data_IF_195741533989
#
_entry.id   IF_195741533989
#
_cell.length_a   1.000
_cell.length_b   1.000
_cell.length_c   1.000
_cell.angle_alpha   90.00
_cell.angle_beta   90.00
_cell.angle_gamma   90.00
#
_symmetry.space_group_name_H-M   'P 1'
#
loop_
_entity.id
_entity.type
_entity.pdbx_description
1 polymer ?
#
# COMPACT_ATOMS: atom_id res chain seq x y z
N UNK A 1 11.30 6.50 -12.85
CA UNK A 1 10.45 5.44 -12.46
C UNK A 1 11.04 4.15 -11.65
N UNK A 2 12.24 3.69 -10.80
CA UNK A 2 12.03 2.75 -9.74
C UNK A 2 11.99 3.57 -8.26
N UNK A 3 12.17 4.90 -8.19
CA UNK A 3 11.31 5.56 -7.32
C UNK A 3 10.10 5.87 -7.03
N UNK A 4 9.56 5.74 -8.33
CA UNK A 4 7.94 5.60 -8.26
C UNK A 4 7.68 4.19 -7.85
N UNK A 5 8.22 2.89 -7.89
CA UNK A 5 8.20 1.79 -7.96
C UNK A 5 7.99 1.58 -6.97
N UNK A 6 8.86 2.27 -5.61
CA UNK A 6 8.96 2.14 -4.31
C UNK A 6 7.71 2.46 -3.36
N UNK A 7 7.47 3.99 -4.37
CA UNK A 7 6.60 4.95 -3.57
C UNK A 7 5.33 3.32 -3.22
N UNK A 8 4.84 2.64 -4.39
CA UNK A 8 3.96 1.51 -4.55
C UNK A 8 4.19 0.72 -3.04
N UNK A 9 5.09 0.32 -2.70
CA UNK A 9 5.62 -0.12 -1.24
C UNK A 9 5.50 0.67 0.01
N UNK A 10 4.87 1.81 -0.21
CA UNK A 10 4.55 2.62 0.95
C UNK A 10 2.82 1.55 1.54
N UNK A 11 2.89 1.84 2.85
CA UNK A 11 2.37 0.74 3.69
C UNK A 11 0.76 1.39 3.37
N UNK A 12 -0.21 0.64 3.57
CA UNK A 12 -1.10 0.98 3.96
C UNK A 12 -1.43 2.26 4.72
N UNK A 13 -2.20 3.50 3.86
CA UNK A 13 -2.40 4.67 4.83
C UNK A 13 -1.83 4.59 5.93
N UNK A 14 -0.37 4.91 6.26
CA UNK A 14 0.16 6.02 7.13
C UNK A 14 -1.16 7.44 7.47
N UNK A 15 -1.86 7.54 8.53
CA UNK A 15 -2.35 8.46 8.66
C UNK A 15 -1.69 9.89 8.19
N UNK A 16 -0.21 10.05 8.49
CA UNK A 16 0.71 11.05 7.84
C UNK A 16 0.87 10.64 6.72
N UNK A 17 0.77 12.57 6.33
CA UNK A 17 1.89 12.66 4.98
C UNK A 17 3.54 12.58 4.79
N UNK A 18 3.69 12.03 3.80
CA UNK A 18 5.50 12.62 3.33
C UNK A 18 5.74 13.22 2.41
N UNK A 19 6.31 13.26 2.07
CA UNK A 19 6.92 14.34 0.89
C UNK A 19 6.68 13.49 -0.86
N UNK A 20 6.45 12.36 -0.55
CA UNK A 20 5.87 11.35 -1.66
C UNK A 20 4.69 11.18 -1.76
N UNK A 21 3.34 12.11 -0.71
CA UNK A 21 2.04 12.17 -1.11
C UNK A 21 1.88 13.34 -1.41
N UNK A 22 3.11 14.54 -1.44
CA UNK A 22 2.39 15.44 -2.26
C UNK A 22 2.41 15.79 -3.98
N UNK A 23 1.49 15.15 -4.43
CA UNK A 23 1.46 14.84 -6.26
C UNK A 23 1.70 15.95 -6.68
N UNK A 24 1.46 17.62 -6.16
CA UNK A 24 1.80 18.88 -6.99
C UNK A 24 1.59 19.78 -5.57
N UNK A 25 2.93 19.83 -4.46
CA UNK A 25 2.91 20.81 -4.12
C UNK A 25 3.21 22.23 -4.23
N UNK A 26 3.13 22.80 -5.34
CA UNK A 26 2.93 24.11 -5.90
C UNK A 26 1.64 24.76 -5.96
N UNK A 27 0.54 23.36 -6.27
CA UNK A 27 -1.17 23.46 -6.83
C UNK A 27 -1.37 23.25 -5.12
N UNK A 28 -0.99 22.93 -4.04
CA UNK A 28 -1.09 22.70 -2.72
C UNK A 28 -1.03 24.16 -2.06
N UNK A 29 0.16 24.50 -2.44
CA UNK A 29 0.77 26.09 -2.08
C UNK A 29 -0.41 27.16 -2.65
N UNK A 30 -0.56 27.48 -3.56
CA UNK A 30 -1.48 28.46 -4.63
C UNK A 30 -2.89 28.02 -3.96
N UNK A 31 -3.05 27.07 -3.96
CA UNK A 31 -4.71 26.60 -3.82
C UNK A 31 -4.84 27.13 -2.38
N UNK A 32 -4.03 26.83 -1.14
CA UNK A 32 -3.88 27.24 0.12
C UNK A 32 -3.79 28.97 0.22
N UNK A 33 -2.89 29.61 -0.61
CA UNK A 33 -2.58 30.76 -0.39
C UNK A 33 -4.07 31.62 -0.90
N UNK A 34 -4.30 31.12 -2.24
CA UNK A 34 -6.04 31.89 -2.61
C UNK A 34 -7.19 32.13 -1.53
N UNK A 35 -7.38 30.75 -0.59
CA UNK A 35 -8.30 30.76 0.40
C UNK A 35 -9.42 31.28 -0.79
N UNK A 36 -9.57 30.53 -1.57
CA UNK A 36 -10.70 30.84 -2.30
C UNK A 36 -12.30 30.38 -1.84
N UNK A 37 -12.51 29.24 -0.93
CA UNK A 37 -13.46 29.19 0.03
C UNK A 37 -13.36 28.41 1.27
N UNK A 38 -14.22 28.49 2.03
CA UNK A 38 -13.92 27.90 3.42
C UNK A 38 -13.62 27.17 3.78
N UNK A 39 -13.41 26.29 3.42
CA UNK A 39 -12.56 24.72 3.47
C UNK A 39 -10.96 25.31 3.88
N UNK A 40 -10.62 25.99 2.76
CA UNK A 40 -8.87 26.35 2.32
C UNK A 40 -8.91 27.80 3.30
N UNK A 41 -10.03 28.24 3.34
CA UNK A 41 -9.65 29.27 4.77
C UNK A 41 -9.66 29.03 6.28
N UNK A 42 -10.21 27.94 6.14
CA UNK A 42 -10.18 27.23 7.75
C UNK A 42 -9.17 26.11 7.53
N UNK A 43 -8.68 25.76 6.86
CA UNK A 43 -7.12 24.64 6.87
C UNK A 43 -5.73 26.36 7.21
N UNK A 44 -5.85 27.06 6.22
CA UNK A 44 -4.74 28.00 6.30
C UNK A 44 -4.82 28.83 7.77
N UNK A 45 -5.82 29.13 8.07
CA UNK A 45 -5.85 29.36 9.57
C UNK A 45 -5.41 28.44 10.64
N UNK A 46 -5.40 27.26 10.37
CA UNK A 46 -4.72 26.27 11.29
C UNK A 46 -3.28 25.77 10.80
N UNK A 47 -2.37 26.73 9.69
CA UNK A 47 -1.18 27.08 9.42
C UNK A 47 -1.01 27.51 10.86
N UNK A 48 0.78 27.25 11.15
CA UNK A 48 1.56 27.77 12.12
C UNK A 48 1.66 29.70 11.73
N UNK A 49 2.32 30.08 12.08
CA UNK A 49 2.25 31.78 12.04
C UNK A 49 3.76 31.40 10.77
N UNK A 50 4.64 30.75 11.44
CA UNK A 50 6.03 30.84 10.43
C UNK A 50 5.50 30.09 9.03
N UNK A 51 4.82 28.66 8.62
CA UNK A 51 4.80 28.53 7.43
C UNK A 51 3.66 29.44 6.76
N UNK A 52 2.80 30.13 6.84
CA UNK A 52 2.14 31.19 7.01
C UNK A 52 3.01 32.08 5.79
N UNK A 53 3.96 32.80 6.48
CA UNK A 53 5.08 33.61 6.36
C UNK A 53 5.64 32.93 4.63
N UNK A 54 6.15 31.77 4.93
CA UNK A 54 6.82 31.12 3.64
C UNK A 54 5.72 30.61 2.72
N UNK A 55 4.68 30.64 3.03
CA UNK A 55 3.59 30.49 2.19
C UNK A 55 3.34 31.89 1.40
N UNK A 56 3.34 33.24 2.18
CA UNK A 56 2.78 34.80 1.71
C UNK A 56 3.82 34.85 0.64
N UNK A 57 5.59 34.18 1.15
CA UNK A 57 6.84 34.70 0.40
C UNK A 57 6.70 34.15 -1.00
N UNK A 58 5.98 32.85 -0.91
CA UNK A 58 6.00 31.78 -2.48
C UNK A 58 5.43 32.63 -3.76
N UNK A 59 6.19 33.01 -4.81
CA UNK A 59 5.41 33.72 -5.91
C UNK A 59 4.15 32.93 -6.63
N UNK A 60 3.95 31.82 -5.78
CA UNK A 60 3.33 30.68 -6.76
C UNK A 60 3.46 30.28 -8.03
N UNK A 61 4.88 30.34 -8.84
CA UNK A 61 5.62 30.14 -9.91
C UNK A 61 6.94 29.11 -9.52
N UNK A 62 6.59 27.79 -9.73
CA UNK A 62 7.97 26.61 -9.71
C UNK A 62 7.72 26.13 -8.78
N UNK A 63 8.85 24.81 -8.49
CA UNK A 63 8.52 24.60 -7.30
C UNK A 63 8.51 24.87 -5.83
N UNK A 64 8.38 24.49 -4.59
CA UNK A 64 8.54 24.43 -3.69
C UNK A 64 9.66 24.68 -2.81
N UNK A 65 10.42 25.36 -2.15
CA UNK A 65 11.25 25.54 -1.12
C UNK A 65 11.29 24.47 -0.63
N UNK A 66 12.20 23.64 -0.18
CA UNK A 66 12.18 22.66 1.26
C UNK A 66 11.75 22.55 2.25
N UNK A 67 12.34 24.05 2.69
CA UNK A 67 11.60 24.47 4.00
C UNK A 67 10.17 24.55 4.06
N UNK A 68 9.33 25.69 3.14
CA UNK A 68 8.27 25.67 2.77
C UNK A 68 7.69 24.26 2.78
N UNK A 69 8.05 23.29 2.18
CA UNK A 69 7.13 21.29 2.04
C UNK A 69 7.10 21.11 2.89
N UNK A 70 8.38 20.86 4.04
CA UNK A 70 8.20 20.74 4.90
C UNK A 70 7.59 21.13 6.07
N UNK A 71 7.59 22.22 6.29
CA UNK A 71 6.57 22.97 7.25
C UNK A 71 4.93 22.83 6.66
N UNK A 72 4.62 22.60 5.53
CA UNK A 72 3.18 22.31 4.66
C UNK A 72 3.07 20.79 5.28
N UNK A 73 3.99 19.86 5.10
CA UNK A 73 4.05 18.69 5.60
C UNK A 73 3.91 18.51 7.39
N UNK A 74 4.77 19.23 8.01
CA UNK A 74 4.21 19.40 9.49
C UNK A 74 2.99 19.62 10.24
N UNK A 75 2.59 20.80 9.32
CA UNK A 75 1.19 21.43 9.81
C UNK A 75 0.16 20.49 9.41
N UNK A 76 0.27 20.06 8.06
CA UNK A 76 -0.80 18.88 7.62
C UNK A 76 -0.86 17.84 8.64
N UNK A 77 0.21 17.39 8.93
CA UNK A 77 0.11 16.42 9.70
C UNK A 77 -0.17 16.65 11.49
N UNK A 78 -0.39 17.54 12.20
CA UNK A 78 -0.45 18.21 12.68
C UNK A 78 -2.38 18.13 12.84
N UNK A 79 -2.67 18.40 12.16
CA UNK A 79 -4.09 18.64 11.73
C UNK A 79 -4.54 17.37 11.47
N UNK A 80 -4.22 15.73 10.96
CA UNK A 80 -4.38 14.51 10.69
C UNK A 80 -4.29 13.86 12.30
N UNK A 81 -3.50 14.57 12.66
CA UNK A 81 -3.42 13.78 14.09
C UNK A 81 -4.59 14.59 15.29
N UNK A 82 -4.84 15.50 14.75
CA UNK A 82 -5.73 16.04 15.62
C UNK A 82 -7.32 15.65 15.93
N UNK A 83 -8.16 15.63 16.94
CA UNK A 83 -8.88 15.01 17.56
C UNK A 83 -10.53 15.56 17.23
N UNK A 84 -10.66 16.77 16.57
CA UNK A 84 -11.25 17.41 16.11
C UNK A 84 -11.57 17.78 14.77
N UNK A 85 -10.42 17.72 14.04
CA UNK A 85 -10.35 18.22 12.65
C UNK A 85 -11.71 17.88 11.78
N UNK A 86 -11.86 16.77 11.68
CA UNK A 86 -13.08 16.26 11.08
C UNK A 86 -14.45 16.83 11.58
N UNK A 87 -14.79 17.05 12.99
CA UNK A 87 -16.32 17.70 13.09
C UNK A 87 -16.87 19.29 12.40
N UNK A 88 -15.17 20.04 12.27
CA UNK A 88 -15.38 20.99 11.65
C UNK A 88 -16.93 21.38 10.36
N UNK A 89 -17.44 22.41 11.04
CA UNK A 89 -19.02 22.59 9.59
C UNK A 89 -18.78 23.11 8.79
N UNK A 90 -17.53 23.52 8.10
CA UNK A 90 -17.14 23.79 6.85
C UNK A 90 -17.22 22.29 6.10
N UNK A 91 -16.75 21.18 6.99
CA UNK A 91 -16.99 19.97 5.82
C UNK A 91 -17.95 19.15 5.42
N UNK A 92 -19.27 20.03 6.35
CA UNK A 92 -20.55 19.30 6.17
C UNK A 92 -21.08 19.77 4.38
N UNK A 93 -20.22 20.50 3.82
CA UNK A 93 -20.96 21.40 2.66
C UNK A 93 -20.18 20.64 1.38
N UNK A 94 -19.11 19.71 1.74
CA UNK A 94 -17.59 19.18 0.89
C UNK A 94 -18.41 17.77 0.01
N UNK A 95 -17.90 18.01 -1.30
CA UNK A 95 -17.97 16.51 -1.80
C UNK A 95 -17.39 15.90 -1.76
N UNK A 96 -17.71 14.85 -0.63
CA UNK A 96 -16.86 13.57 0.02
C UNK A 96 -16.66 12.28 -1.05
N UNK A 97 -15.68 11.67 -0.89
CA UNK A 97 -16.06 10.17 -1.99
C UNK A 97 -16.72 9.31 -0.84
N UNK A 98 -17.10 8.16 -1.90
CA UNK A 98 -17.76 7.20 -0.73
C UNK A 98 -17.37 6.36 0.34
N UNK A 99 -15.68 6.37 0.34
CA UNK A 99 -14.83 6.03 1.39
C UNK A 99 -15.04 7.14 2.46
N UNK A 100 -14.80 8.50 2.28
CA UNK A 100 -14.47 9.02 2.98
C UNK A 100 -15.91 9.20 3.79
N UNK A 101 -17.27 9.08 2.97
CA UNK A 101 -18.47 9.01 3.86
C UNK A 101 -18.72 8.05 5.02
N UNK A 102 -18.79 7.12 4.14
CA UNK A 102 -18.20 5.35 5.09
C UNK A 102 -17.24 5.89 5.99
N UNK A 103 -16.43 6.23 6.40
CA UNK A 103 -15.25 6.19 7.41
C UNK A 103 -16.13 7.45 8.49
N UNK A 104 -16.63 8.57 7.82
CA UNK A 104 -17.17 9.32 8.60
C UNK A 104 -18.58 8.58 9.72
N UNK A 105 -19.15 8.01 9.12
CA UNK A 105 -21.04 7.49 9.20
C UNK A 105 -20.48 6.59 10.45
N UNK A 106 -19.50 5.94 10.25
CA UNK A 106 -18.59 4.78 11.25
C UNK A 106 -18.45 5.19 12.50
N UNK A 107 -18.48 6.66 12.60
CA UNK A 107 -17.68 7.27 14.18
C UNK A 107 -16.41 6.40 14.46
N UNK A 108 -15.61 6.63 13.53
CA UNK A 108 -14.30 6.31 13.52
C UNK A 108 -13.36 6.18 15.04
N UNK A 109 -12.59 5.43 15.40
CA UNK A 109 -12.04 5.58 16.73
C UNK A 109 -10.85 5.75 16.21
N UNK A 110 -9.56 6.40 17.72
CA UNK A 110 -8.70 6.72 16.95
C UNK A 110 -7.59 6.64 15.89
N UNK A 111 -7.15 5.06 15.76
CA UNK A 111 -6.61 5.04 14.44
C UNK A 111 -7.08 5.40 12.91
N UNK A 112 -8.40 5.45 12.99
CA UNK A 112 -9.31 5.28 12.35
C UNK A 112 -10.00 6.57 11.43
N UNK A 113 -9.73 7.80 12.83
CA UNK A 113 -10.12 8.61 13.16
C UNK A 113 -9.28 9.52 12.32
N UNK A 114 -7.54 9.24 12.34
CA UNK A 114 -6.09 9.95 11.64
C UNK A 114 -6.79 9.68 10.44
N UNK A 115 -6.90 8.29 9.82
CA UNK A 115 -7.46 8.12 8.31
C UNK A 115 -8.40 9.37 7.86
N UNK A 116 -9.37 8.93 8.94
CA UNK A 116 -10.27 10.42 8.19
C UNK A 116 -9.99 11.28 8.39
N UNK A 117 -9.37 12.02 8.97
CA UNK A 117 -8.83 13.26 8.96
C UNK A 117 -7.85 13.74 7.75
N UNK A 118 -7.30 12.30 7.12
CA UNK A 118 -6.48 12.47 5.79
C UNK A 118 -7.14 12.45 4.72
N UNK A 119 -8.34 11.62 4.60
CA UNK A 119 -8.94 11.43 3.52
C UNK A 119 -9.78 12.80 3.64
N UNK A 120 -10.28 13.84 4.45
CA UNK A 120 -10.98 14.83 4.33
C UNK A 120 -9.55 15.66 3.81
N UNK A 121 -8.53 15.94 3.73
CA UNK A 121 -7.10 16.72 3.27
C UNK A 121 -7.19 16.72 1.67
N UNK A 122 -6.65 14.95 1.61
CA UNK A 122 -7.10 14.13 0.43
C UNK A 122 -8.41 15.09 -1.01
N UNK A 123 -9.73 14.66 -0.10
CA UNK A 123 -10.49 15.26 -0.76
C UNK A 123 -10.66 16.83 -1.22
N UNK A 124 -10.65 17.46 -0.40
CA UNK A 124 -9.88 19.25 -0.38
C UNK A 124 -8.99 19.32 -1.11
N UNK A 125 -8.01 18.98 -1.20
CA UNK A 125 -6.49 19.20 -2.32
C UNK A 125 -6.56 17.99 -3.02
N UNK A 126 -7.62 17.81 -4.27
CA UNK A 126 -7.43 16.37 -5.25
C UNK A 126 -5.77 16.45 -5.87
N UNK A 127 -5.75 17.65 -6.20
CA UNK A 127 -4.74 17.80 -7.45
C UNK A 127 -3.40 17.91 -6.35
N UNK A 128 -3.39 18.84 -4.91
CA UNK A 128 -2.10 18.67 -4.17
C UNK A 128 -1.34 17.59 -3.62
N UNK A 129 -2.47 16.64 -2.72
CA UNK A 129 -2.20 15.55 -2.16
C UNK A 129 -2.49 13.92 -3.34
N UNK A 130 -1.94 13.29 -2.91
CA UNK A 130 -1.59 11.97 -4.12
C UNK A 130 -3.20 11.40 -3.27
N UNK A 131 -3.66 11.06 -3.76
CA UNK A 131 -5.14 9.91 -3.36
C UNK A 131 -4.60 8.74 -4.08
N UNK A 132 -4.74 8.32 -3.19
CA UNK A 132 -4.22 6.20 -3.54
C UNK A 132 -5.07 6.01 -4.50
N UNK A 133 -4.35 5.76 -5.54
CA UNK A 133 -4.52 5.06 -6.19
C UNK A 133 -4.66 3.85 -6.80
N UNK A 134 -5.39 2.44 -6.34
CA UNK A 134 -5.86 1.23 -6.51
C UNK A 134 -5.37 0.79 -7.71
N UNK A 135 -4.50 1.41 -8.89
CA UNK A 135 -4.56 0.61 -9.92
C UNK A 135 -3.15 0.01 -10.03
N UNK A 136 -2.07 0.17 -9.61
CA UNK A 136 -0.86 -0.60 -9.52
C UNK A 136 -1.43 -1.55 -8.33
N UNK A 137 -2.03 -1.65 -7.24
CA UNK A 137 -2.45 -2.76 -6.47
C UNK A 137 -3.13 -3.83 -7.57
N UNK A 138 -4.06 -3.01 -8.39
CA UNK A 138 -5.02 -4.10 -9.36
C UNK A 138 -3.97 -4.66 -10.37
N UNK A 139 -3.40 -4.26 -11.09
CA UNK A 139 -1.84 -4.07 -12.24
C UNK A 139 -0.79 -5.51 -11.22
N UNK A 140 -0.65 -5.33 -10.50
CA UNK A 140 0.56 -6.38 -9.70
C UNK A 140 -0.84 -7.60 -9.53
N UNK A 141 -1.88 -7.11 -8.96
CA UNK A 141 -2.81 -8.41 -8.83
C UNK A 141 -3.22 -9.27 -10.16
N UNK A 142 -3.07 -9.04 -10.86
CA UNK A 142 -2.97 -9.22 -12.51
C UNK A 142 -2.09 -9.99 -12.55
N UNK A 143 -0.96 -9.36 -12.42
CA UNK A 143 0.25 -9.75 -12.96
C UNK A 143 0.48 -11.17 -12.39
N UNK A 144 0.20 -11.44 -10.64
CA UNK A 144 0.43 -12.52 -9.64
C UNK A 144 -0.82 -13.19 -10.71
N UNK A 145 -1.94 -13.47 -10.67
CA UNK A 145 -2.88 -13.66 -11.35
C UNK A 145 -2.06 -14.35 -12.13
N UNK A 146 -1.69 -14.15 -13.33
CA UNK A 146 -1.43 -14.32 -14.71
C UNK A 146 -0.36 -16.16 -14.54
N UNK A 147 0.32 -15.52 -13.52
CA UNK A 147 1.68 -16.55 -12.96
C UNK A 147 1.22 -17.56 -11.96
N UNK A 148 0.16 -17.44 -11.35
CA UNK A 148 0.45 -18.36 -10.16
C UNK A 148 -0.96 -19.37 -11.11
N UNK A 149 -1.53 -19.25 -12.07
CA UNK A 149 -2.22 -20.63 -12.44
C UNK A 149 -1.77 -21.16 -13.16
N UNK A 150 -0.73 -21.06 -14.16
CA UNK A 150 0.00 -21.88 -14.71
C UNK A 150 1.10 -22.82 -13.59
N UNK A 151 1.43 -21.42 -12.58
CA UNK A 151 2.18 -22.35 -12.40
C UNK A 151 1.91 -23.35 -11.17
N UNK A 152 0.69 -23.19 -10.72
CA UNK A 152 -0.52 -24.56 -9.97
C UNK A 152 -0.52 -25.82 -11.18
N UNK A 153 -1.06 -25.58 -12.16
CA UNK A 153 -0.84 -26.75 -13.39
C UNK A 153 -0.13 -27.38 -13.80
N UNK A 154 1.27 -26.57 -14.12
CA UNK A 154 3.19 -27.10 -14.60
C UNK A 154 2.85 -27.86 -12.85
N UNK A 155 3.01 -27.65 -11.93
CA UNK A 155 3.72 -28.21 -10.89
C UNK A 155 2.89 -29.64 -11.04
N UNK A 156 1.55 -29.89 -10.87
CA UNK A 156 0.70 -30.98 -11.01
C UNK A 156 0.75 -31.76 -12.52
N UNK A 157 1.08 -31.36 -13.28
CA UNK A 157 1.37 -32.04 -14.50
C UNK A 157 3.15 -32.58 -14.85
N UNK A 158 3.84 -31.88 -14.08
CA UNK A 158 5.43 -32.21 -13.82
C UNK A 158 4.74 -33.64 -12.65
N UNK A 159 4.42 -33.61 -11.43
CA UNK A 159 4.03 -34.68 -10.58
C UNK A 159 3.65 -35.62 -11.76
N UNK A 160 2.73 -35.47 -12.59
CA UNK A 160 2.16 -36.67 -13.37
C UNK A 160 3.04 -37.58 -14.52
N UNK A 161 4.69 -36.66 -14.54
CA UNK A 161 5.43 -37.04 -15.31
C UNK A 161 6.31 -38.24 -14.65
N UNK A 162 6.62 -37.37 -12.86
CA UNK A 162 7.78 -37.80 -12.48
C UNK A 162 7.28 -39.42 -11.49
N UNK A 163 6.05 -39.64 -11.40
CA UNK A 163 5.19 -40.10 -9.99
C UNK A 163 4.90 -41.85 -10.91
N UNK A 164 5.35 -43.07 -10.37
CA UNK A 164 4.95 -44.22 -11.01
C UNK A 164 3.72 -44.52 -11.09
N UNK A 165 3.00 -44.97 -11.79
CA UNK A 165 1.51 -45.19 -11.99
C UNK A 165 0.70 -46.40 -11.29
N UNK A 166 1.46 -46.84 -10.37
CA UNK A 166 0.90 -47.39 -9.13
C UNK A 166 0.85 -46.66 -7.91
N UNK A 167 1.31 -45.91 -8.14
CA UNK A 167 1.72 -44.90 -6.76
C UNK A 167 1.40 -43.52 -6.68
N UNK A 168 0.13 -43.49 -7.94
CA UNK A 168 0.00 -41.81 -8.14
C UNK A 168 -0.97 -41.39 -6.72
N UNK A 169 -1.76 -42.32 -6.27
CA UNK A 169 -2.42 -42.19 -5.36
C UNK A 169 -1.95 -41.52 -3.91
N UNK A 170 -0.65 -42.24 -3.61
CA UNK A 170 0.30 -41.52 -2.41
C UNK A 170 1.01 -40.51 -2.24
N UNK A 171 1.40 -40.26 -3.52
CA UNK A 171 1.98 -39.40 -3.89
C UNK A 171 1.58 -37.69 -3.94
N UNK A 172 0.10 -37.89 -4.57
CA UNK A 172 -0.72 -36.63 -5.20
C UNK A 172 -0.95 -36.71 -3.61
N UNK A 173 -1.77 -37.26 -2.83
CA UNK A 173 -1.94 -37.05 -1.59
C UNK A 173 -0.98 -36.40 -0.82
N UNK A 174 0.39 -37.23 -0.65
CA UNK A 174 1.75 -36.37 0.02
C UNK A 174 1.71 -35.14 -0.41
N UNK A 175 1.41 -34.66 -1.74
CA UNK A 175 1.83 -33.36 -2.33
C UNK A 175 0.54 -32.48 -1.86
N UNK A 176 -0.76 -33.17 -1.95
CA UNK A 176 -1.86 -32.24 -1.28
C UNK A 176 -1.81 -32.15 0.09
N UNK A 177 -1.09 -32.64 1.19
CA UNK A 177 -0.66 -32.76 2.74
C UNK A 177 0.32 -32.07 2.74
N UNK A 178 1.64 -31.47 2.10
CA UNK A 178 2.46 -30.65 2.40
C UNK A 178 2.34 -29.30 2.12
N UNK A 179 1.30 -28.83 0.83
CA UNK A 179 0.47 -27.76 0.90
C UNK A 179 -0.35 -27.22 2.29
N UNK A 180 -1.30 -28.45 2.68
CA UNK A 180 -2.12 -27.88 3.70
C UNK A 180 -1.35 -27.78 4.90
N UNK A 181 -0.77 -28.43 5.38
CA UNK A 181 1.14 -28.86 6.04
C UNK A 181 1.74 -27.13 6.54
N UNK A 182 2.01 -26.50 5.35
CA UNK A 182 2.74 -25.35 5.64
C UNK A 182 2.10 -24.35 5.12
N UNK A 183 0.54 -24.38 4.54
CA UNK A 183 -0.35 -23.22 4.59
C UNK A 183 -0.22 -21.86 5.60
N UNK A 184 0.06 -22.62 7.35
CA UNK A 184 -0.04 -21.29 8.32
C UNK A 184 1.53 -20.94 7.92
N UNK A 185 2.32 -21.18 7.55
CA UNK A 185 3.53 -20.78 7.80
C UNK A 185 3.56 -19.39 7.03
N UNK A 186 3.18 -18.94 6.04
CA UNK A 186 2.54 -17.58 5.33
C UNK A 186 2.19 -16.45 6.64
N UNK A 187 1.00 -16.83 7.02
CA UNK A 187 0.31 -15.59 7.79
C UNK A 187 1.25 -15.76 9.11
N UNK A 188 1.96 -16.74 9.72
CA UNK A 188 2.45 -16.83 11.19
C UNK A 188 3.84 -16.06 10.56
N UNK A 189 5.01 -16.14 9.43
CA UNK A 189 6.14 -15.05 9.27
C UNK A 189 5.79 -13.61 9.17
N UNK A 190 4.56 -13.83 8.22
CA UNK A 190 4.09 -12.32 8.00
C UNK A 190 3.65 -11.18 9.15
N UNK A 191 2.88 -12.17 10.10
CA UNK A 191 2.39 -11.91 11.76
C UNK A 191 3.86 -10.96 12.51
N UNK A 192 4.30 -11.71 12.82
CA UNK A 192 5.94 -11.95 13.35
C UNK A 192 6.90 -11.18 12.81
N UNK A 193 7.32 -11.29 11.77
CA UNK A 193 8.23 -9.88 10.94
C UNK A 193 6.94 -8.61 11.38
N UNK A 194 5.61 -8.34 11.04
CA UNK A 194 5.10 -7.38 11.17
C UNK A 194 5.38 -6.72 12.43
N UNK A 195 4.97 -7.41 13.33
CA UNK A 195 5.26 -7.28 14.92
C UNK A 195 6.32 -7.00 15.66
N UNK A 196 7.48 -7.99 15.28
CA UNK A 196 8.77 -7.71 15.42
C UNK A 196 9.63 -6.30 15.31
N UNK A 197 8.96 -5.66 13.53
CA UNK A 197 9.91 -4.91 13.06
C UNK A 197 8.72 -3.28 12.88
N UNK A 198 7.71 -3.36 13.42
CA UNK A 198 6.52 -2.67 13.63
C UNK A 198 6.12 -2.29 12.27
N UNK A 199 6.41 -2.65 10.94
CA UNK A 199 6.19 -2.50 9.70
C UNK A 199 5.47 -3.69 8.69
N UNK A 200 4.49 -3.04 8.32
CA UNK A 200 3.89 -4.58 7.46
C UNK A 200 4.73 -4.38 6.09
N UNK A 201 5.41 -3.66 5.75
CA UNK A 201 6.34 -3.73 4.58
C UNK A 201 7.60 -5.24 4.68
N UNK A 202 7.69 -4.91 6.19
CA UNK A 202 8.83 -6.24 6.62
C UNK A 202 7.91 -7.63 6.83
N UNK A 203 6.62 -7.20 7.05
CA UNK A 203 5.67 -8.66 6.97
C UNK A 203 5.34 -9.05 5.45
N UNK A 204 5.13 -8.13 4.81
CA UNK A 204 5.09 -8.84 3.43
C UNK A 204 6.21 -9.21 2.25
N UNK A 205 7.54 -8.76 2.67
CA UNK A 205 8.86 -9.44 2.42
C UNK A 205 8.83 -10.79 2.51
N UNK A 206 8.50 -11.28 3.36
CA UNK A 206 8.38 -12.73 3.09
C UNK A 206 8.07 -13.78 1.94
N UNK A 207 7.13 -13.07 1.21
CA UNK A 207 6.35 -13.57 -0.12
C UNK A 207 7.89 -13.40 -0.65
N UNK A 208 9.09 -12.42 -0.55
CA UNK A 208 10.27 -12.77 -1.45
C UNK A 208 11.37 -13.74 -1.15
N UNK A 209 10.74 -14.04 0.38
CA UNK A 209 11.94 -15.18 0.74
C UNK A 209 11.28 -16.39 0.82
N UNK A 210 10.35 -16.69 0.43
CA UNK A 210 9.44 -17.86 0.32
C UNK A 210 9.61 -18.10 -1.60
N UNK A 211 9.45 -17.28 -2.04
CA UNK A 211 10.18 -17.11 -3.78
C UNK A 211 11.51 -17.81 -3.60
N UNK A 212 12.19 -17.45 -3.02
CA UNK A 212 13.75 -17.40 -3.02
C UNK A 212 14.01 -18.99 -2.89
N UNK A 213 13.87 -18.98 -1.46
CA UNK A 213 13.64 -20.45 -0.82
C UNK A 213 13.04 -21.65 -2.05
N UNK A 214 11.85 -21.50 -2.71
CA UNK A 214 11.25 -22.22 -4.03
C UNK A 214 11.82 -22.30 -4.86
N UNK A 215 12.57 -21.06 -5.51
CA UNK A 215 13.30 -21.04 -6.29
C UNK A 215 14.83 -21.89 -6.19
N UNK A 216 15.32 -21.78 -4.98
CA UNK A 216 16.87 -22.38 -5.25
C UNK A 216 16.40 -23.87 -4.97
N UNK A 217 15.23 -24.26 -4.37
CA UNK A 217 15.00 -25.93 -4.35
C UNK A 217 14.44 -26.57 -5.50
N UNK A 218 14.06 -25.83 -6.58
CA UNK A 218 13.52 -26.05 -8.15
C UNK A 218 14.88 -26.33 -8.89
N UNK A 219 15.91 -25.36 -8.37
CA UNK A 219 17.48 -25.94 -9.25
C UNK A 219 17.59 -26.73 -8.79
N UNK A 220 17.44 -27.73 -7.97
CA UNK A 220 18.13 -29.10 -7.48
C UNK A 220 16.91 -30.33 -8.15
N UNK A 221 16.10 -30.04 -8.61
CA UNK A 221 14.92 -30.92 -9.22
C UNK A 221 15.71 -31.01 -10.71
N UNK A 222 16.17 -32.77 -10.76
CA UNK A 222 16.36 -33.34 -11.94
C UNK A 222 14.78 -34.45 -12.53
N UNK A 223 14.44 -33.29 -13.82
CA UNK A 223 13.04 -33.87 -14.33
C UNK A 223 13.38 -34.97 -15.22
N UNK A 224 14.52 -35.24 -15.84
CA UNK A 224 15.03 -36.65 -16.75
C UNK A 224 14.79 -37.95 -15.78
N UNK A 225 15.80 -37.62 -14.66
CA UNK A 225 15.64 -38.53 -13.98
C UNK A 225 14.59 -39.14 -13.12
N UNK A 226 14.10 -37.88 -12.82
CA UNK A 226 12.47 -38.46 -11.97
C UNK A 226 11.51 -39.09 -13.39
N UNK A 227 12.05 -38.92 -14.23
CA UNK A 227 10.71 -39.48 -15.32
C UNK A 227 11.59 -40.86 -15.42
N UNK A 228 12.61 -41.28 -16.06
CA UNK A 228 13.54 -42.44 -16.19
C UNK A 228 12.68 -43.25 -14.82
N UNK A 229 12.93 -43.27 -13.32
CA UNK A 229 12.94 -43.50 -12.47
C UNK A 229 11.19 -44.10 -11.90
N UNK A 230 10.32 -43.04 -12.72
CA UNK A 230 8.94 -43.59 -12.29
C UNK A 230 9.00 -44.48 -13.95
N UNK A 231 9.38 -44.99 -14.87
CA UNK A 231 9.36 -45.78 -16.09
C UNK A 231 8.38 -45.02 -16.91
N UNK A 232 8.24 -43.50 -17.11
CA UNK A 232 6.90 -42.70 -18.08
C UNK A 232 7.89 -42.33 -19.01
N UNK A 233 8.82 -43.04 -19.63
CA UNK A 233 9.11 -43.10 -21.51
C UNK A 233 8.51 -43.55 -22.33
#
# INVERSE_FOLDING_TARGET
>A
MLASLLAVFAPNGSSTLTGDDLRNPAELAGTLKVHANSQTTYVYNQLAPATRELLDEYDGAGPLSESLQDALILDLNRMIQSDDFHEAETFSTMTLRNKTRELLDSKPQKEDLHRLNRYLLEDLFPDGIQRFFPLLFWIAGMIIGIFSGPNQSASRSLMGRIVPPDKENEFYGFFAFSGKATAFMGPFLLGSLTSLFDSQRVGVSVVILFFVIGSILMVFVDEEEGIRVAGRE
#
